data_IF_805980325619
#
_entry.id   IF_805980325619
#
_cell.length_a   1.000
_cell.length_b   1.000
_cell.length_c   1.000
_cell.angle_alpha   90.00
_cell.angle_beta   90.00
_cell.angle_gamma   90.00
#
_symmetry.space_group_name_H-M   'P 1'
#
loop_
_entity.id
_entity.type
_entity.pdbx_description
1 polymer ?
#
# COMPACT_ATOMS: atom_id res chain seq x y z
N UNK A 1 -19.15 6.16 -2.63
CA UNK A 1 -18.14 5.14 -2.15
C UNK A 1 -16.81 5.68 -2.29
N UNK A 2 -16.42 5.68 -0.81
CA UNK A 2 -15.50 5.96 -1.03
C UNK A 2 -13.87 4.92 -1.45
N UNK A 3 -13.15 4.70 -1.87
CA UNK A 3 -11.87 3.41 -1.70
C UNK A 3 -10.85 4.51 -1.23
N UNK A 4 -9.59 3.69 -0.74
CA UNK A 4 -8.96 4.28 -0.23
C UNK A 4 -7.59 3.32 -0.97
N UNK A 5 -6.60 3.24 -2.30
CA UNK A 5 -5.46 2.97 -2.59
C UNK A 5 -4.30 3.09 -1.63
N UNK A 6 -3.37 2.45 -1.36
CA UNK A 6 -2.51 1.93 -0.29
C UNK A 6 -1.22 0.99 -0.66
N UNK A 7 -0.02 2.37 -0.66
CA UNK A 7 1.12 2.12 -1.16
C UNK A 7 1.95 1.39 0.15
N UNK A 8 1.27 0.03 0.19
CA UNK A 8 1.67 -0.78 0.93
C UNK A 8 3.16 -0.65 1.87
N UNK A 9 4.11 -1.31 0.88
CA UNK A 9 5.50 -1.38 0.64
C UNK A 9 5.79 -0.17 1.99
N UNK A 10 5.57 0.72 1.04
CA UNK A 10 6.33 2.18 0.91
C UNK A 10 6.14 2.62 2.29
N UNK A 11 4.75 3.04 2.86
CA UNK A 11 4.31 3.50 4.22
C UNK A 11 4.14 2.60 5.46
N UNK A 12 4.45 0.98 5.24
CA UNK A 12 4.87 0.37 5.93
C UNK A 12 6.82 0.49 6.25
N UNK A 13 7.34 0.33 5.08
CA UNK A 13 8.91 0.51 5.60
C UNK A 13 9.08 1.71 6.79
N UNK A 14 8.46 3.36 5.67
CA UNK A 14 8.25 4.23 6.80
C UNK A 14 7.76 3.98 8.46
N UNK A 15 6.99 3.71 8.67
CA UNK A 15 6.35 2.90 9.81
C UNK A 15 6.94 2.26 10.74
N UNK A 16 8.11 1.43 10.14
CA UNK A 16 9.20 0.68 10.86
C UNK A 16 10.24 0.93 10.52
N UNK A 17 11.03 2.37 9.70
CA UNK A 17 11.61 3.13 9.87
C UNK A 17 11.99 4.06 10.92
N UNK A 18 10.63 4.51 11.74
CA UNK A 18 10.50 5.68 12.87
C UNK A 18 10.34 4.97 13.81
N UNK A 19 9.28 3.37 13.50
CA UNK A 19 9.62 2.76 15.00
C UNK A 19 11.00 2.38 15.44
N UNK A 20 11.63 1.75 14.96
CA UNK A 20 13.20 1.73 15.87
C UNK A 20 14.14 2.63 15.59
N UNK A 21 13.71 3.75 14.62
CA UNK A 21 14.99 4.93 15.23
C UNK A 21 14.47 5.33 16.61
N UNK A 22 13.14 5.46 17.27
CA UNK A 22 12.60 5.45 18.26
C UNK A 22 13.35 4.81 19.64
N UNK A 23 13.30 3.30 19.29
CA UNK A 23 13.98 2.72 20.18
C UNK A 23 15.37 2.22 20.10
N UNK A 24 16.36 3.63 19.06
CA UNK A 24 17.83 3.41 18.96
C UNK A 24 18.60 2.39 18.51
N UNK A 25 17.32 1.53 17.68
CA UNK A 25 18.23 0.51 16.51
C UNK A 25 18.05 0.45 15.57
N UNK A 26 19.17 -0.05 14.73
CA UNK A 26 19.37 0.07 13.36
C UNK A 26 18.38 -0.79 12.45
N UNK A 27 17.63 0.04 11.75
CA UNK A 27 16.72 -0.49 11.20
C UNK A 27 16.92 -1.51 10.32
N UNK A 28 18.03 -1.88 9.36
CA UNK A 28 18.73 -2.74 8.48
C UNK A 28 19.06 -3.65 9.05
N UNK A 29 19.49 -3.88 10.23
CA UNK A 29 19.67 -5.06 10.67
C UNK A 29 18.41 -6.02 11.56
N UNK A 30 17.50 -4.78 12.17
CA UNK A 30 15.69 -5.54 12.46
C UNK A 30 14.76 -6.15 11.41
N UNK A 31 14.82 -5.14 10.49
CA UNK A 31 13.91 -5.05 9.28
C UNK A 31 13.38 -6.76 9.04
N UNK A 32 14.22 -7.79 8.88
CA UNK A 32 13.97 -8.87 8.26
C UNK A 32 13.35 -9.70 9.12
N UNK A 33 14.11 -9.73 10.84
CA UNK A 33 13.43 -10.46 11.56
C UNK A 33 12.29 -9.96 12.23
N UNK A 34 11.70 -9.39 12.22
CA UNK A 34 10.52 -8.64 13.26
C UNK A 34 9.36 -8.68 11.73
N UNK A 35 9.51 -8.81 10.54
CA UNK A 35 8.52 -8.42 9.96
C UNK A 35 6.84 -8.39 9.87
N UNK A 36 6.78 -9.97 11.02
CA UNK A 36 5.49 -10.40 10.87
C UNK A 36 4.86 -9.43 12.37
N UNK A 37 5.99 -9.66 13.06
CA UNK A 37 5.61 -8.42 14.48
C UNK A 37 5.05 -7.29 13.73
N UNK A 38 5.67 -6.32 13.16
CA UNK A 38 6.06 -4.95 12.77
C UNK A 38 4.33 -5.03 11.33
N UNK A 39 4.19 -6.01 11.12
CA UNK A 39 2.60 -5.87 10.30
C UNK A 39 1.52 -5.60 11.33
N UNK A 40 1.32 -6.81 12.10
CA UNK A 40 0.51 -6.78 13.02
C UNK A 40 0.09 -5.01 13.82
N UNK A 41 1.34 -5.18 14.20
CA UNK A 41 0.94 -3.48 14.88
C UNK A 41 0.85 -2.24 14.01
N UNK A 42 1.64 -2.42 12.58
CA UNK A 42 1.23 -1.36 11.48
C UNK A 42 -0.35 -1.77 11.15
N UNK A 43 -1.01 -2.71 11.08
CA UNK A 43 -2.54 -2.72 11.08
C UNK A 43 -3.58 -2.39 12.11
N UNK A 44 -2.92 -3.11 13.21
CA UNK A 44 -3.09 -2.33 15.06
C UNK A 44 -3.46 -0.69 14.71
N UNK A 45 -2.28 -0.27 14.64
CA UNK A 45 -2.17 1.18 14.14
C UNK A 45 -3.13 2.04 13.55
N UNK A 46 -2.84 1.28 11.74
CA UNK A 46 -3.72 1.99 10.66
C UNK A 46 -5.25 1.58 11.07
N UNK A 47 -5.93 0.79 11.50
CA UNK A 47 -7.28 0.63 11.71
C UNK A 47 -7.45 1.45 12.95
N UNK A 48 -6.75 1.57 13.58
CA UNK A 48 -7.09 2.69 15.17
C UNK A 48 -7.15 3.82 15.15
N UNK A 49 -6.22 4.52 14.37
CA UNK A 49 -5.63 5.58 14.34
C UNK A 49 -5.67 6.18 13.32
N UNK A 50 -5.26 5.59 11.49
CA UNK A 50 -5.29 6.43 10.34
C UNK A 50 -6.60 6.15 10.18
N UNK A 51 -7.86 5.31 10.12
CA UNK A 51 -8.79 5.31 10.22
C UNK A 51 -9.77 6.45 10.32
N UNK A 52 -9.65 7.02 11.99
CA UNK A 52 -10.37 7.54 12.74
C UNK A 52 -9.61 9.29 12.23
N UNK A 53 -8.30 9.28 12.00
CA UNK A 53 -7.54 10.60 11.39
C UNK A 53 -7.99 11.10 10.11
N UNK A 54 -8.43 10.36 9.08
CA UNK A 54 -9.08 10.53 7.81
C UNK A 54 -10.24 10.56 7.61
N UNK A 55 -11.06 10.17 8.93
CA UNK A 55 -12.84 10.09 9.15
C UNK A 55 -13.33 9.36 7.80
N UNK A 56 -12.61 7.93 7.53
CA UNK A 56 -13.03 7.27 6.46
C UNK A 56 -14.64 6.71 6.89
N UNK A 57 -15.42 6.92 5.91
CA UNK A 57 -17.31 6.90 5.75
C UNK A 57 -16.98 5.31 5.87
N UNK A 58 -18.18 4.70 6.92
CA UNK A 58 -18.46 3.31 6.52
C UNK A 58 -18.55 2.91 5.26
N UNK A 59 -18.02 1.58 5.29
CA UNK A 59 -18.28 0.63 3.86
C UNK A 59 -16.97 1.63 2.90
N UNK A 60 -16.08 2.43 3.58
CA UNK A 60 -14.78 2.79 2.63
C UNK A 60 -14.03 0.76 2.35
N UNK A 61 -14.00 1.28 0.69
CA UNK A 61 -12.77 0.31 0.60
C UNK A 61 -11.36 0.19 0.67
N UNK A 62 -10.97 -0.69 1.35
CA UNK A 62 -9.37 -0.70 1.36
C UNK A 62 -8.56 -1.15 0.25
N UNK A 63 -7.51 -0.82 -0.85
CA UNK A 63 -6.61 -1.71 -1.14
C UNK A 63 -5.00 -1.63 -0.92
N UNK A 64 -4.66 -2.52 -0.51
CA UNK A 64 -3.32 -2.75 0.08
C UNK A 64 -2.79 -3.14 -1.24
N UNK A 65 -1.82 -2.45 -2.22
CA UNK A 65 -1.18 -2.89 -3.23
C UNK A 65 0.72 -2.99 -2.70
N UNK A 66 0.95 -4.26 -3.15
CA UNK A 66 2.35 -4.94 -2.65
C UNK A 66 2.62 -5.77 -3.50
N UNK A 67 3.90 -5.61 -3.20
CA UNK A 67 4.82 -7.17 -4.12
C UNK A 67 4.39 -8.17 -2.80
N UNK A 68 4.59 -9.16 -4.10
CA UNK A 68 4.85 -11.05 -2.97
C UNK A 68 6.39 -10.73 -2.57
N UNK A 69 5.89 -11.42 -1.50
CA UNK A 69 6.79 -11.64 0.06
C UNK A 69 6.69 -13.19 0.36
N UNK A 70 7.62 -14.05 0.65
CA UNK A 70 7.74 -15.20 0.48
C UNK A 70 7.35 -15.42 2.15
N UNK A 71 6.50 -16.30 2.24
CA UNK A 71 6.01 -17.08 3.77
C UNK A 71 5.08 -15.44 4.19
N UNK A 72 4.72 -14.67 3.63
CA UNK A 72 3.74 -13.62 4.14
C UNK A 72 2.43 -13.90 3.92
N UNK A 73 1.99 -15.08 3.49
CA UNK A 73 0.39 -15.46 3.25
C UNK A 73 -0.39 -15.51 4.60
N UNK A 74 -0.15 -16.45 5.61
CA UNK A 74 -0.23 -16.47 6.99
C UNK A 74 -1.27 -15.48 7.66
N UNK A 75 0.18 -14.47 7.44
CA UNK A 75 0.18 -13.17 8.06
C UNK A 75 -1.02 -12.33 7.51
N UNK A 76 -0.87 -12.34 5.70
CA UNK A 76 -2.43 -11.88 5.50
C UNK A 76 -3.42 -12.07 5.79
N UNK A 77 -3.74 -13.71 5.41
CA UNK A 77 -4.75 -14.43 6.32
C UNK A 77 -5.34 -13.75 7.62
N UNK A 78 -4.40 -13.65 8.50
CA UNK A 78 -4.54 -13.52 10.12
C UNK A 78 -5.29 -12.30 9.84
N UNK A 79 -4.52 -10.98 8.96
CA UNK A 79 -5.27 -9.70 8.93
C UNK A 79 -6.23 -9.55 8.18
N UNK A 80 -6.50 -10.36 7.24
CA UNK A 80 -7.74 -10.25 6.84
C UNK A 80 -9.13 -10.44 7.66
N UNK A 81 -8.69 -11.77 8.18
CA UNK A 81 -9.69 -12.39 9.55
C UNK A 81 -10.19 -11.08 10.42
N UNK A 82 -8.52 -10.83 11.04
CA UNK A 82 -8.56 -10.07 11.94
C UNK A 82 -9.93 -8.59 11.94
N UNK A 83 -9.38 -8.00 10.70
CA UNK A 83 -10.21 -6.95 10.54
C UNK A 83 -11.02 -7.32 9.12
N UNK A 84 -12.16 -8.66 9.26
CA UNK A 84 -13.17 -8.25 8.21
C UNK A 84 -14.44 -7.06 8.58
N UNK A 85 -14.24 -7.03 9.37
CA UNK A 85 -15.48 -5.79 9.33
C UNK A 85 -15.09 -4.41 8.45
N UNK A 86 -14.00 -4.57 8.03
CA UNK A 86 -13.57 -3.10 6.63
C UNK A 86 -13.48 -4.13 5.57
N UNK A 87 -14.14 -3.30 4.61
CA UNK A 87 -13.74 -4.11 3.27
C UNK A 87 -12.51 -4.48 2.39
N UNK A 88 -11.39 -4.98 3.11
CA UNK A 88 -10.13 -4.83 2.47
C UNK A 88 -9.05 -6.05 1.66
N UNK A 89 -8.84 -5.55 0.57
CA UNK A 89 -8.42 -6.09 -0.34
C UNK A 89 -7.01 -6.01 -0.53
N UNK A 90 -6.08 -6.83 -0.27
CA UNK A 90 -4.79 -7.27 -0.30
C UNK A 90 -4.29 -7.21 -2.65
N UNK A 91 -3.98 -6.60 -2.69
CA UNK A 91 -3.61 -6.47 -4.54
C UNK A 91 -1.92 -7.39 -4.33
N UNK A 92 -1.93 -7.75 -4.66
CA UNK A 92 -0.02 -8.78 -4.59
C UNK A 92 0.40 -9.08 -6.19
N UNK A 93 1.27 -8.37 -6.52
CA UNK A 93 2.04 -8.26 -7.44
C UNK A 93 3.17 -9.74 -7.70
N UNK A 94 2.62 -10.58 -8.26
CA UNK A 94 3.38 -12.20 -8.21
C UNK A 94 4.81 -12.30 -8.50
N UNK A 95 4.84 -11.29 -10.40
CA UNK A 95 5.92 -11.71 -10.73
C UNK A 95 7.01 -10.38 -10.15
N UNK A 96 8.28 -11.21 -10.93
CA UNK A 96 9.34 -10.17 -10.92
C UNK A 96 9.73 -10.41 -12.48
N UNK A 97 10.08 -9.10 -12.68
CA UNK A 97 10.58 -8.49 -13.96
C UNK A 97 11.92 -8.60 -14.28
N UNK A 98 12.43 -8.64 -15.48
CA UNK A 98 13.54 -8.95 -15.88
C UNK A 98 14.49 -7.55 -16.07
N UNK A 99 13.42 -6.07 -16.46
CA UNK A 99 14.03 -5.22 -16.73
C UNK A 99 13.66 -4.21 -14.91
N UNK A 100 15.32 -3.91 -14.69
CA UNK A 100 15.57 -3.29 -13.38
C UNK A 100 14.22 -2.06 -12.67
N UNK A 101 14.31 -1.12 -14.20
CA UNK A 101 13.73 -0.41 -13.56
C UNK A 101 11.67 -0.57 -13.32
N UNK A 102 11.24 -1.26 -14.10
CA UNK A 102 10.02 -2.07 -13.73
C UNK A 102 9.74 -2.91 -12.70
N UNK A 103 10.99 -3.80 -12.47
CA UNK A 103 10.65 -4.67 -10.98
C UNK A 103 10.69 -3.43 -10.51
N UNK A 104 11.57 -2.39 -9.82
CA UNK A 104 11.45 -1.38 -8.68
C UNK A 104 10.61 -0.75 -8.25
N UNK A 105 9.71 -0.12 -9.99
CA UNK A 105 8.64 0.44 -9.68
C UNK A 105 6.98 -0.36 -9.79
N UNK A 106 6.85 -1.13 -9.87
CA UNK A 106 5.58 -1.99 -10.39
C UNK A 106 4.50 -1.79 -9.58
N UNK A 107 4.71 -1.66 -8.17
CA UNK A 107 3.73 -1.19 -7.34
C UNK A 107 3.30 -0.02 -7.39
N UNK A 108 4.55 1.29 -7.86
CA UNK A 108 4.00 2.39 -7.93
C UNK A 108 2.73 2.54 -9.18
N UNK A 109 3.25 1.75 -10.07
CA UNK A 109 2.39 1.72 -11.32
C UNK A 109 1.02 1.02 -10.86
N UNK A 110 1.16 0.00 -10.48
CA UNK A 110 -0.27 -0.53 -10.03
C UNK A 110 -1.47 0.23 -9.20
N UNK A 111 -0.31 0.68 -8.05
CA UNK A 111 -1.02 1.78 -7.17
C UNK A 111 -1.66 3.07 -7.66
N UNK A 112 -0.79 3.57 -8.84
CA UNK A 112 -1.60 4.54 -9.73
C UNK A 112 -2.74 4.23 -10.46
N UNK A 113 -2.60 2.94 -11.28
CA UNK A 113 -3.30 2.53 -12.06
C UNK A 113 -4.57 2.34 -11.28
N UNK A 114 -4.83 1.59 -10.12
CA UNK A 114 -5.96 1.43 -9.52
C UNK A 114 -6.62 2.74 -8.72
N UNK A 115 -5.81 3.71 -8.16
CA UNK A 115 -6.11 5.04 -7.91
C UNK A 115 -6.70 5.88 -8.75
N UNK A 116 -6.26 6.10 -10.61
CA UNK A 116 -7.55 6.60 -12.03
C UNK A 116 -8.63 5.90 -11.82
N UNK A 117 -8.52 4.56 -11.68
CA UNK A 117 -9.18 3.45 -12.04
C UNK A 117 -10.55 3.60 -11.14
N UNK A 118 -10.19 3.86 -9.75
CA UNK A 118 -11.34 4.63 -8.98
C UNK A 118 -12.22 5.54 -9.07
N UNK A 119 -11.06 6.66 -8.81
CA UNK A 119 -11.22 8.07 -9.15
C UNK A 119 -12.19 8.86 -10.32
N UNK A 120 -11.95 7.68 -11.43
CA UNK A 120 -13.17 8.30 -11.90
C UNK A 120 -14.60 7.85 -11.80
N UNK A 121 -14.73 6.96 -11.19
CA UNK A 121 -15.75 6.30 -10.36
C UNK A 121 -16.35 6.72 -9.00
N UNK A 122 -15.61 8.13 -8.22
CA UNK A 122 -16.17 8.64 -7.11
C UNK A 122 -14.85 8.75 -6.12
N UNK A 123 -14.94 9.10 -4.75
CA UNK A 123 -14.08 9.84 -4.16
C UNK A 123 -12.93 8.47 -4.06
N UNK A 124 -11.88 8.50 -4.51
CA UNK A 124 -10.73 8.00 -4.12
C UNK A 124 -9.64 8.69 -3.81
N UNK A 125 -8.57 8.02 -2.63
CA UNK A 125 -7.50 8.54 -1.80
C UNK A 125 -6.49 7.81 -2.25
N UNK A 126 -5.33 7.97 -2.41
CA UNK A 126 -3.60 7.46 -2.46
C UNK A 126 -3.46 7.33 -1.14
N UNK A 127 -2.80 6.62 -0.66
CA UNK A 127 -1.69 6.89 0.66
C UNK A 127 -0.85 6.00 0.07
N UNK A 128 0.45 7.60 0.15
CA UNK A 128 1.72 6.53 -0.26
C UNK A 128 2.26 7.94 0.32
N UNK A 129 3.33 7.68 0.48
CA UNK A 129 4.99 8.40 1.28
C UNK A 129 5.66 9.00 -0.30
N UNK A 130 5.53 7.69 -1.03
CA UNK A 130 6.15 8.23 -2.38
C UNK A 130 5.10 9.49 -3.13
N UNK A 131 6.35 10.65 -3.87
CA UNK A 131 5.51 11.22 -4.72
C UNK A 131 4.99 11.00 -5.75
N UNK A 132 5.56 10.03 -6.39
CA UNK A 132 5.28 9.55 -7.77
C UNK A 132 5.94 10.62 -8.57
N UNK A 133 7.03 11.18 -8.45
CA UNK A 133 7.29 12.62 -9.03
C UNK A 133 8.70 11.99 -10.38
N UNK A 134 8.81 10.64 -10.34
CA UNK A 134 9.49 10.09 -11.63
C UNK A 134 8.41 9.44 -12.58
N UNK A 135 6.84 9.58 -12.34
CA UNK A 135 6.03 8.88 -12.89
C UNK A 135 6.44 9.42 -14.80
N UNK A 136 6.71 10.26 -14.98
CA UNK A 136 6.86 10.64 -16.60
C UNK A 136 8.15 10.06 -17.13
N UNK A 137 9.20 9.71 -16.27
CA UNK A 137 10.33 8.27 -16.58
C UNK A 137 10.05 7.09 -16.41
N UNK A 138 9.30 6.83 -15.44
CA UNK A 138 8.68 5.08 -15.58
C UNK A 138 7.55 5.10 -16.07
N UNK A 139 6.92 5.85 -17.09
CA UNK A 139 6.10 5.41 -17.63
C UNK A 139 6.02 5.24 -19.04
N UNK A 140 7.54 5.26 -19.95
CA UNK A 140 7.76 4.69 -21.14
C UNK A 140 7.78 3.08 -20.78
N UNK A 141 8.50 2.62 -19.46
CA UNK A 141 8.71 1.56 -19.39
C UNK A 141 7.53 0.63 -19.55
N UNK A 142 6.48 0.97 -19.04
CA UNK A 142 5.54 0.04 -18.36
C UNK A 142 4.68 0.25 -19.72
N UNK A 143 4.77 -0.74 -21.00
CA UNK A 143 4.70 -1.37 -21.92
C UNK A 143 4.32 -2.58 -21.86
N UNK A 144 3.90 -3.33 -21.07
CA UNK A 144 3.33 -4.84 -20.56
C UNK A 144 2.45 -4.78 -19.56
N UNK A 145 1.90 -6.07 -19.26
CA UNK A 145 0.52 -6.62 -18.26
C UNK A 145 1.28 -6.58 -17.26
N UNK A 146 0.74 -6.42 -15.77
CA UNK A 146 1.01 -6.84 -14.73
C UNK A 146 -0.19 -7.76 -14.46
N UNK A 147 0.44 -9.05 -13.88
CA UNK A 147 -0.29 -10.00 -12.81
C UNK A 147 0.05 -9.73 -11.74
N UNK A 148 -1.09 -10.04 -11.21
CA UNK A 148 -1.95 -9.31 -9.71
C UNK A 148 -2.85 -10.65 -9.27
N UNK A 149 -2.74 -10.82 -8.18
CA UNK A 149 -3.38 -11.61 -6.79
C UNK A 149 -4.60 -11.13 -6.11
N UNK A 150 -5.73 -10.52 -6.29
CA UNK A 150 -6.43 -10.03 -5.76
C UNK A 150 -6.62 -11.14 -3.81
N UNK A 151 -6.94 -10.80 -2.79
CA UNK A 151 -6.40 -11.40 -1.97
C UNK A 151 -7.61 -10.66 -0.98
N UNK A 152 -8.95 -11.36 -0.58
CA UNK A 152 -9.70 -10.78 0.07
C UNK A 152 -10.48 -11.74 1.20
N UNK A 153 -10.96 -11.31 2.29
CA UNK A 153 -11.42 -12.55 3.44
C UNK A 153 -13.08 -12.86 2.75
N UNK A 154 -12.84 -14.60 3.08
CA UNK A 154 -14.19 -14.77 2.75
C UNK A 154 -14.78 -14.77 1.37
N UNK A 155 -13.60 -14.81 0.37
CA UNK A 155 -13.78 -14.35 -1.37
C UNK A 155 -12.48 -15.52 -1.83
N UNK A 156 -12.81 -16.51 -2.53
CA UNK A 156 -11.71 -17.25 -3.45
C UNK A 156 -11.05 -16.24 -4.16
N UNK A 157 -9.35 -16.36 -4.00
CA UNK A 157 -8.54 -15.72 -4.01
C UNK A 157 -8.65 -15.41 -5.57
N UNK A 158 -8.37 -14.23 -6.44
CA UNK A 158 -8.56 -13.93 -7.65
C UNK A 158 -7.17 -13.84 -8.18
N UNK A 159 -6.55 -14.34 -9.73
CA UNK A 159 -5.70 -13.67 -10.59
C UNK A 159 -6.55 -13.10 -11.24
N UNK A 160 -5.62 -11.65 -11.88
CA UNK A 160 -6.26 -11.01 -12.63
C UNK A 160 -4.76 -9.70 -13.36
N UNK A 161 -4.97 -9.62 -14.77
CA UNK A 161 -3.81 -8.42 -15.40
C UNK A 161 -4.26 -7.25 -14.81
N UNK A 162 -3.71 -6.77 -14.87
CA UNK A 162 -3.46 -5.00 -14.98
C UNK A 162 -3.06 -4.72 -16.35
N UNK A 163 -3.57 -4.15 -17.12
CA UNK A 163 -3.54 -3.53 -18.60
C UNK A 163 -2.57 -2.17 -18.42
N UNK A 164 -1.82 -2.54 -19.51
CA UNK A 164 -0.95 -0.97 -19.32
C UNK A 164 -1.56 -0.04 -20.39
N UNK A 165 -1.87 -0.19 -21.89
CA UNK A 165 -2.62 0.34 -22.36
C UNK A 165 -4.15 0.66 -21.75
N UNK A 166 -3.70 2.68 -22.39
CA UNK A 166 -4.86 3.08 -22.03
C UNK A 166 -5.74 3.91 -20.61
N UNK A 167 -4.99 3.29 -19.47
CA UNK A 167 -5.28 3.77 -18.42
C UNK A 167 -4.04 4.45 -17.53
N UNK A 168 -2.78 4.81 -17.85
CA UNK A 168 -2.29 5.89 -17.25
C UNK A 168 -2.18 7.36 -17.83
N UNK A 169 -2.98 8.01 -17.58
CA UNK A 169 -2.84 9.45 -17.36
C UNK A 169 -2.36 10.15 -16.04
N UNK A 170 -1.26 10.43 -16.29
CA UNK A 170 0.30 11.23 -15.43
C UNK A 170 -0.71 12.13 -14.77
N UNK A 171 -1.47 12.07 -13.16
CA UNK A 171 -2.09 13.18 -12.92
C UNK A 171 -1.35 13.86 -11.97
N UNK A 172 -1.19 14.68 -12.09
CA UNK A 172 -1.12 15.92 -11.56
C UNK A 172 -1.39 16.28 -9.94
N UNK A 173 -2.20 15.47 -9.72
CA UNK A 173 -3.03 15.32 -8.31
C UNK A 173 -2.70 14.13 -7.72
N UNK A 174 -2.35 13.22 -7.98
CA UNK A 174 -1.54 12.32 -7.15
C UNK A 174 -0.54 12.72 -6.00
N UNK A 175 0.20 13.97 -7.06
CA UNK A 175 1.59 14.83 -6.09
C UNK A 175 0.60 15.39 -4.65
N UNK A 176 -0.88 15.31 -4.91
CA UNK A 176 -1.71 16.00 -3.88
C UNK A 176 -2.28 15.33 -2.43
N UNK A 177 -2.48 14.03 -2.66
CA UNK A 177 -3.53 13.13 -2.61
C UNK A 177 -2.46 12.35 -1.27
N UNK A 178 -1.29 12.36 -1.38
CA UNK A 178 -0.19 11.53 -0.64
C UNK A 178 -0.23 12.50 0.67
N UNK A 179 0.03 11.20 1.67
CA UNK A 179 -0.03 12.12 3.28
C UNK A 179 1.72 12.76 3.13
N UNK A 180 1.57 14.03 3.75
CA UNK A 180 2.75 14.40 3.94
C UNK A 180 3.53 13.39 4.95
N UNK A 181 4.99 13.16 4.47
CA UNK A 181 6.18 12.34 5.55
C UNK A 181 5.73 12.94 6.73
N UNK A 182 5.96 14.23 6.97
CA UNK A 182 6.09 15.39 8.03
C UNK A 182 4.39 14.39 9.07
N UNK A 183 3.32 14.27 8.08
CA UNK A 183 2.10 14.03 8.69
C UNK A 183 2.16 12.81 9.04
N UNK A 184 2.55 11.93 8.10
CA UNK A 184 2.84 10.64 8.61
C UNK A 184 3.43 10.13 9.53
N UNK A 185 4.90 10.57 9.74
CA UNK A 185 5.69 10.33 11.05
C UNK A 185 5.17 10.84 12.37
N UNK A 186 4.04 12.27 12.37
CA UNK A 186 3.76 12.48 13.27
C UNK A 186 2.45 11.72 14.12
N UNK A 187 1.65 11.03 12.85
CA UNK A 187 0.59 9.95 13.36
C UNK A 187 1.39 8.95 14.15
N UNK A 188 2.47 8.23 13.38
CA UNK A 188 3.04 7.15 13.67
C UNK A 188 4.16 7.20 15.19
N UNK A 189 4.39 8.06 15.66
CA UNK A 189 4.85 8.26 16.52
C UNK A 189 3.39 8.86 17.92
N UNK A 190 2.80 9.43 16.97
CA UNK A 190 1.18 9.65 18.03
C UNK A 190 0.68 7.99 18.68
N UNK A 191 1.36 6.86 17.73
CA UNK A 191 0.27 6.30 18.12
C UNK A 191 0.97 5.40 18.41
N UNK A 192 2.59 4.77 18.10
CA UNK A 192 3.14 4.18 18.95
C UNK A 192 3.62 4.33 20.54
N UNK A 193 3.26 5.37 20.67
CA UNK A 193 3.37 5.72 22.24
C UNK A 193 2.06 5.64 22.75
N UNK A 194 1.20 4.40 22.22
CA UNK A 194 -0.01 4.18 22.76
C UNK A 194 -0.47 2.30 22.33
N UNK A 195 0.41 1.75 21.44
CA UNK A 195 0.73 0.75 21.56
C UNK A 195 1.07 -0.46 22.15
#
# INVERSE_FOLDING_TARGET
MSVVVIDYLNVFSDFREIKYKRERLNFHEVKHKNKTVDTYEFFKLFFTRYTREFMFREGTKFYFVMKKLYGYQATLDVILRRYAQFDLTFVVIEQKYTDYIVDKNKDDFVCMYFYNFFRDKGSCYLLSNDKYRDFGMIAPHFKFDIEITLHKHGVATRKCVVKSEGNMRACKQVCRIGMSKQKLTSLIVRGLSRL
#
